data_IF_204887069087
#
_entry.id   IF_204887069087
#
_cell.length_a   1.000
_cell.length_b   1.000
_cell.length_c   1.000
_cell.angle_alpha   90.00
_cell.angle_beta   90.00
_cell.angle_gamma   90.00
#
_symmetry.space_group_name_H-M   'P 1'
#
loop_
_entity.id
_entity.type
_entity.pdbx_description
1 polymer ?
#
# COMPACT_ATOMS: atom_id res chain seq x y z
N UNK A 1 1.51 11.79 -6.68
CA UNK A 1 0.99 10.47 -7.10
C UNK A 1 0.84 9.97 -5.22
N UNK A 2 -0.40 9.30 -5.02
CA UNK A 2 -0.20 8.53 -3.73
C UNK A 2 0.40 6.72 -3.46
N UNK A 3 0.81 6.85 -2.30
CA UNK A 3 1.75 5.48 -1.80
C UNK A 3 0.79 4.50 -2.15
N UNK A 4 0.75 4.05 -4.17
CA UNK A 4 -0.86 3.04 -4.27
C UNK A 4 0.17 1.90 -4.18
N UNK A 5 -0.43 0.67 -4.80
CA UNK A 5 0.14 -0.87 -4.90
C UNK A 5 0.70 -0.84 -6.49
N UNK A 6 0.25 0.20 -7.38
CA UNK A 6 0.52 0.32 -8.63
C UNK A 6 2.02 1.06 -8.57
N UNK A 7 2.15 2.07 -7.90
CA UNK A 7 3.00 2.74 -7.72
C UNK A 7 4.31 2.10 -7.19
N UNK A 8 4.37 1.45 -6.11
CA UNK A 8 5.15 0.29 -4.98
C UNK A 8 5.49 -0.67 -6.58
N UNK A 9 4.88 -1.45 -7.35
CA UNK A 9 5.00 -2.57 -8.27
C UNK A 9 5.62 -1.59 -9.47
N UNK A 10 5.62 -0.46 -9.99
CA UNK A 10 5.84 0.39 -10.86
C UNK A 10 7.18 0.24 -10.60
N UNK A 11 7.72 1.24 -9.21
CA UNK A 11 8.79 1.17 -9.04
C UNK A 11 9.55 0.35 -8.59
N UNK A 12 9.08 -0.62 -8.39
CA UNK A 12 9.84 -2.30 -8.05
C UNK A 12 10.57 -2.90 -9.21
N UNK A 13 9.61 -2.64 -10.16
CA UNK A 13 9.85 -3.08 -11.96
C UNK A 13 10.62 -2.34 -12.00
N UNK A 14 11.41 -0.57 -12.21
CA UNK A 14 12.46 0.22 -12.23
C UNK A 14 13.55 -0.25 -11.91
N UNK A 15 13.36 -0.38 -10.32
CA UNK A 15 14.26 -0.81 -10.07
C UNK A 15 15.29 -1.97 -9.98
N UNK A 16 14.14 -3.23 -10.59
CA UNK A 16 14.39 -4.50 -11.07
C UNK A 16 15.40 -4.18 -12.65
N UNK A 17 15.25 -3.30 -12.88
CA UNK A 17 15.90 -2.55 -14.31
C UNK A 17 14.79 -3.32 -15.32
N UNK A 18 13.76 -3.77 -15.77
CA UNK A 18 12.91 -4.47 -16.82
C UNK A 18 11.75 -3.78 -17.37
N UNK A 19 11.70 -2.19 -17.15
CA UNK A 19 10.84 -1.40 -17.65
C UNK A 19 11.26 -0.68 -19.07
N UNK A 20 10.46 -0.74 -19.81
CA UNK A 20 10.77 0.43 -20.98
C UNK A 20 9.54 0.99 -21.13
N UNK A 21 9.40 2.75 -21.41
CA UNK A 21 8.39 3.32 -20.97
C UNK A 21 8.28 3.96 -22.72
N UNK A 22 7.18 4.12 -23.04
CA UNK A 22 6.43 4.91 -24.22
C UNK A 22 5.20 5.37 -24.03
N UNK A 23 4.93 6.19 -25.42
CA UNK A 23 3.84 6.81 -25.11
C UNK A 23 2.34 6.55 -25.76
N UNK A 24 1.50 5.89 -25.74
CA UNK A 24 0.52 5.12 -26.49
C UNK A 24 -0.43 6.28 -27.41
N UNK A 25 -0.70 5.52 -29.02
CA UNK A 25 -1.36 6.39 -29.93
C UNK A 25 -2.57 6.17 -29.78
N UNK A 26 -3.35 5.22 -29.11
CA UNK A 26 -4.79 4.59 -28.64
C UNK A 26 -4.87 3.58 -28.32
N UNK A 27 -5.59 2.98 -27.95
CA UNK A 27 -6.59 2.04 -27.22
C UNK A 27 -7.84 2.03 -26.63
N UNK A 28 -8.37 0.97 -26.10
CA UNK A 28 -9.68 1.20 -25.44
C UNK A 28 -9.29 0.89 -23.75
N UNK A 29 -10.02 0.07 -23.08
CA UNK A 29 -10.57 -0.35 -21.66
C UNK A 29 -9.57 -1.64 -21.63
N UNK A 30 -9.31 -2.29 -23.05
CA UNK A 30 -9.02 -3.79 -22.73
C UNK A 30 -7.86 -3.75 -23.99
N UNK A 31 -7.11 -2.68 -24.47
CA UNK A 31 -6.71 -2.69 -25.58
C UNK A 31 -5.50 -1.44 -25.13
N UNK A 32 -3.91 -1.71 -25.62
CA UNK A 32 -2.99 -0.53 -25.90
C UNK A 32 -2.69 -0.40 -27.26
N UNK A 33 -2.64 0.68 -28.09
CA UNK A 33 -1.92 0.75 -29.10
C UNK A 33 -0.51 1.85 -29.03
N UNK A 34 0.18 1.74 -29.61
CA UNK A 34 1.52 2.33 -29.80
C UNK A 34 2.42 2.28 -30.79
N UNK A 35 2.07 3.11 -32.15
CA UNK A 35 2.65 2.81 -33.36
C UNK A 35 3.85 3.25 -33.27
N UNK A 36 4.68 4.01 -32.30
CA UNK A 36 6.17 4.23 -32.07
C UNK A 36 6.71 3.63 -31.90
N UNK A 37 6.91 3.07 -30.55
CA UNK A 37 7.71 2.39 -29.97
C UNK A 37 7.84 0.57 -29.81
N UNK A 38 6.08 0.12 -30.40
CA UNK A 38 6.11 -0.76 -29.82
C UNK A 38 6.65 -1.86 -31.68
N UNK A 39 7.71 -1.96 -31.77
CA UNK A 39 8.85 -3.00 -32.85
C UNK A 39 8.77 -3.77 -33.04
N UNK A 40 8.18 -4.82 -31.78
CA UNK A 40 9.05 -6.26 -31.78
C UNK A 40 8.24 -6.94 -32.81
N UNK A 41 8.74 -8.51 -32.01
CA UNK A 41 8.22 -9.28 -33.24
C UNK A 41 6.49 -9.66 -32.43
N UNK A 42 5.61 -10.62 -32.91
CA UNK A 42 4.70 -11.04 -32.63
C UNK A 42 4.48 -11.58 -31.07
N UNK A 43 3.93 -11.61 -30.35
CA UNK A 43 3.97 -12.47 -29.12
C UNK A 43 4.99 -11.86 -28.09
N UNK A 44 5.75 -11.08 -28.20
CA UNK A 44 6.64 -10.24 -27.83
C UNK A 44 6.85 -9.94 -26.59
N UNK A 45 5.75 -9.20 -26.01
CA UNK A 45 4.95 -9.08 -25.10
C UNK A 45 3.94 -9.47 -24.08
N UNK A 46 3.45 -10.68 -24.45
CA UNK A 46 2.70 -11.74 -24.03
C UNK A 46 3.16 -11.62 -22.52
N UNK A 47 2.34 -12.28 -21.52
CA UNK A 47 2.40 -11.97 -20.40
C UNK A 47 3.48 -10.38 -19.47
N UNK A 48 3.70 -9.56 -20.13
CA UNK A 48 4.71 -8.78 -19.76
C UNK A 48 3.51 -7.97 -18.71
N UNK A 49 3.66 -7.08 -17.66
CA UNK A 49 3.30 -5.85 -16.79
C UNK A 49 2.83 -4.62 -17.94
N UNK A 50 1.57 -3.89 -17.63
CA UNK A 50 1.73 -2.69 -18.22
C UNK A 50 1.32 -1.99 -17.20
N UNK A 51 1.91 -0.62 -16.93
CA UNK A 51 1.47 0.10 -15.91
C UNK A 51 0.85 2.04 -16.73
N UNK A 52 -0.14 2.62 -16.52
CA UNK A 52 -0.41 3.58 -17.17
C UNK A 52 0.19 4.81 -16.17
N UNK A 53 0.97 5.45 -16.45
CA UNK A 53 1.42 6.28 -15.30
C UNK A 53 0.98 7.44 -15.82
N UNK A 54 0.76 7.95 -16.58
CA UNK A 54 0.36 9.42 -16.56
C UNK A 54 -1.05 9.54 -17.95
N UNK A 55 -2.23 10.00 -17.69
CA UNK A 55 -3.35 10.73 -18.38
C UNK A 55 -2.94 11.70 -19.49
N UNK A 56 -3.37 11.44 -20.73
CA UNK A 56 -2.71 12.90 -21.34
C UNK A 56 -3.50 14.24 -21.25
N UNK A 57 -4.42 14.30 -20.71
CA UNK A 57 -5.03 15.63 -20.21
C UNK A 57 -4.55 15.90 -18.62
N UNK A 58 -3.37 15.43 -18.16
CA UNK A 58 -2.88 15.20 -17.06
C UNK A 58 -4.01 15.55 -15.78
N UNK A 59 -5.09 15.20 -15.71
CA UNK A 59 -6.22 15.30 -14.89
C UNK A 59 -6.28 14.60 -13.99
N UNK A 60 -5.17 13.48 -13.48
CA UNK A 60 -5.01 12.52 -12.38
C UNK A 60 -6.36 11.30 -12.78
N UNK A 61 -6.90 11.26 -13.77
CA UNK A 61 -8.40 10.76 -14.37
C UNK A 61 -7.55 9.22 -14.50
N UNK A 62 -8.60 8.24 -14.61
CA UNK A 62 -8.47 6.75 -14.79
C UNK A 62 -8.33 6.81 -16.65
N UNK A 63 -7.09 6.22 -16.93
CA UNK A 63 -6.60 5.02 -16.34
C UNK A 63 -5.28 5.04 -15.64
N UNK A 64 -4.91 6.62 -15.42
CA UNK A 64 -3.86 7.10 -14.54
C UNK A 64 -3.71 6.23 -13.29
N UNK A 65 -2.37 5.36 -13.27
CA UNK A 65 -2.28 4.77 -12.14
C UNK A 65 -2.65 2.91 -11.86
N UNK A 66 -2.99 2.68 -13.14
CA UNK A 66 -3.80 1.67 -12.97
C UNK A 66 -2.47 0.38 -13.97
N UNK A 67 -3.08 -1.04 -12.96
CA UNK A 67 -2.06 -1.94 -14.03
C UNK A 67 -3.13 -2.85 -14.48
N UNK A 68 -2.21 -3.29 -15.58
CA UNK A 68 -2.96 -4.74 -16.33
C UNK A 68 -2.16 -5.88 -17.04
N UNK A 69 -1.94 -6.79 -17.23
CA UNK A 69 -1.19 -7.63 -18.14
C UNK A 69 -1.77 -8.05 -19.53
N UNK A 70 -0.46 -7.93 -19.87
CA UNK A 70 -0.68 -8.02 -21.84
C UNK A 70 -0.83 -9.92 -21.64
N UNK A 71 -2.34 -9.52 -22.33
CA UNK A 71 -2.57 -11.08 -22.51
C UNK A 71 -2.65 -11.89 -24.30
N UNK A 72 -1.51 -10.64 -25.05
CA UNK A 72 -1.49 -10.97 -26.37
C UNK A 72 -0.66 -9.51 -27.07
N UNK A 73 0.29 -9.73 -27.85
CA UNK A 73 0.39 -8.74 -28.84
C UNK A 73 0.68 -8.63 -30.07
N UNK A 74 -0.02 -8.01 -30.78
CA UNK A 74 -0.03 -7.91 -32.58
C UNK A 74 0.69 -7.10 -32.87
N UNK A 75 2.24 -6.96 -33.51
CA UNK A 75 2.76 -6.54 -33.95
C UNK A 75 2.55 -5.81 -35.69
N UNK A 76 1.67 -6.21 -36.25
CA UNK A 76 0.79 -6.18 -37.13
C UNK A 76 0.15 -4.69 -37.33
N UNK A 77 -0.57 -4.47 -35.83
CA UNK A 77 -1.19 -3.31 -35.66
C UNK A 77 -0.81 -2.36 -34.60
N UNK A 78 0.72 -3.44 -33.31
CA UNK A 78 1.25 -2.92 -32.77
C UNK A 78 0.38 -2.62 -31.67
N UNK A 79 -0.45 -3.61 -31.45
CA UNK A 79 -1.32 -3.26 -30.45
C UNK A 79 -1.13 -4.49 -29.36
N UNK A 80 -1.43 -4.09 -27.74
CA UNK A 80 -1.72 -4.58 -26.65
C UNK A 80 -2.75 -5.12 -26.39
N UNK A 81 -3.10 -6.40 -26.36
CA UNK A 81 -4.23 -7.01 -25.64
C UNK A 81 -4.08 -6.94 -24.05
N UNK A 82 -5.01 -6.07 -23.58
CA UNK A 82 -4.72 -6.47 -22.10
C UNK A 82 -6.01 -7.46 -21.29
N UNK A 83 -5.37 -7.79 -19.95
CA UNK A 83 -6.31 -8.37 -19.12
C UNK A 83 -6.40 -7.70 -17.35
N UNK A 84 -7.49 -7.93 -17.26
CA UNK A 84 -6.96 -7.75 -15.85
C UNK A 84 -6.19 -8.56 -14.47
N UNK A 85 -5.31 -8.62 -13.67
CA UNK A 85 -4.59 -8.65 -12.97
C UNK A 85 -5.48 -9.94 -11.99
N UNK A 86 -6.75 -9.87 -11.55
CA UNK A 86 -7.77 -10.60 -10.79
C UNK A 86 -8.19 -11.47 -11.96
N UNK A 87 -8.11 -12.50 -11.45
CA UNK A 87 -8.48 -13.51 -12.70
C UNK A 87 -9.81 -13.90 -12.81
N UNK A 88 -10.82 -12.80 -13.52
CA UNK A 88 -11.64 -12.41 -14.44
C UNK A 88 -12.06 -12.18 -15.41
N UNK A 89 -13.61 -12.24 -16.03
CA UNK A 89 -14.27 -11.42 -16.79
C UNK A 89 -14.30 -10.02 -16.86
N UNK A 90 -13.56 -9.08 -17.29
CA UNK A 90 -14.04 -7.56 -17.21
C UNK A 90 -12.68 -6.47 -17.71
N UNK A 91 -12.98 -5.74 -17.96
CA UNK A 91 -12.29 -4.92 -18.70
C UNK A 91 -10.90 -4.41 -17.53
N UNK A 92 -9.69 -4.78 -18.56
CA UNK A 92 -8.34 -4.30 -17.84
C UNK A 92 -7.81 -2.93 -17.43
N UNK A 93 -8.84 -2.39 -17.74
CA UNK A 93 -8.65 -0.87 -17.32
C UNK A 93 -9.96 -0.32 -17.45
N UNK A 94 -9.91 0.42 -16.08
CA UNK A 94 -11.36 1.33 -15.42
C UNK A 94 -12.05 2.40 -16.58
N UNK A 95 -10.95 2.97 -17.24
CA UNK A 95 -11.20 3.88 -18.73
C UNK A 95 -10.20 3.42 -20.14
N UNK A 96 -11.00 3.76 -21.08
CA UNK A 96 -9.74 3.68 -22.18
C UNK A 96 -8.51 4.11 -22.18
N UNK A 97 -7.14 3.43 -22.54
CA UNK A 97 -6.38 4.22 -22.81
C UNK A 97 -6.45 4.92 -24.07
N UNK A 98 -5.78 6.40 -24.24
CA UNK A 98 -6.43 7.83 -24.77
C UNK A 98 -4.74 7.83 -25.55
N UNK A 99 -4.83 8.67 -27.07
CA UNK A 99 -3.59 8.99 -27.17
C UNK A 99 -2.62 10.21 -26.82
N UNK A 100 -1.49 9.69 -26.50
CA UNK A 100 -0.62 11.28 -25.04
C UNK A 100 -0.75 10.33 -23.87
N UNK A 101 -1.52 9.04 -23.71
CA UNK A 101 -1.27 8.43 -22.01
C UNK A 101 0.33 7.77 -22.12
N UNK A 102 1.15 8.07 -21.21
CA UNK A 102 2.37 8.04 -20.77
C UNK A 102 2.09 6.24 -20.30
N UNK A 103 2.86 5.39 -20.81
CA UNK A 103 2.67 4.32 -20.08
C UNK A 103 3.93 3.04 -19.85
N UNK A 104 4.12 2.17 -19.15
CA UNK A 104 5.20 1.33 -19.08
C UNK A 104 5.44 0.52 -19.01
N UNK A 105 6.14 -0.89 -19.94
CA UNK A 105 6.19 -2.30 -20.04
C UNK A 105 7.04 -2.84 -19.36
N UNK A 106 6.67 -3.74 -18.51
CA UNK A 106 7.55 -4.58 -17.34
C UNK A 106 8.13 -5.85 -18.36
N UNK A 107 8.97 -6.45 -18.71
CA UNK A 107 9.12 -7.71 -19.28
C UNK A 107 8.80 -8.60 -18.25
N UNK A 108 8.52 -9.92 -18.84
CA UNK A 108 7.79 -11.03 -18.70
C UNK A 108 9.14 -11.67 -17.66
N UNK A 109 9.85 -11.47 -17.47
CA UNK A 109 11.15 -12.01 -16.24
C UNK A 109 10.78 -11.99 -14.78
N UNK A 110 10.08 -10.90 -14.88
CA UNK A 110 9.48 -10.89 -13.43
C UNK A 110 7.63 -10.57 -13.75
N UNK A 111 7.31 -11.71 -13.19
CA UNK A 111 5.33 -11.24 -13.69
C UNK A 111 4.91 -10.36 -12.46
N UNK A 112 3.59 -9.24 -13.10
CA UNK A 112 3.08 -8.99 -12.00
C UNK A 112 2.38 -9.14 -10.71
N UNK A 113 1.76 -10.88 -10.74
CA UNK A 113 1.24 -11.05 -9.81
C UNK A 113 2.77 -11.35 -8.71
N UNK A 114 3.97 -11.46 -9.45
CA UNK A 114 5.11 -11.69 -8.41
C UNK A 114 5.49 -10.96 -7.96
N UNK A 115 5.99 -9.74 -8.55
CA UNK A 115 6.08 -7.98 -8.13
C UNK A 115 5.18 -7.73 -7.07
N UNK A 116 3.46 -7.90 -7.00
CA UNK A 116 2.42 -7.98 -5.99
C UNK A 116 2.77 -8.44 -4.56
N UNK A 117 2.63 -10.29 -4.99
CA UNK A 117 3.40 -11.08 -4.20
C UNK A 117 4.43 -10.58 -3.04
N UNK A 118 5.58 -9.86 -3.76
CA UNK A 118 6.64 -9.43 -3.24
C UNK A 118 6.70 -8.16 -2.53
N UNK A 119 6.04 -7.01 -2.90
CA UNK A 119 5.58 -6.39 -1.75
C UNK A 119 4.31 -6.62 -0.96
N UNK A 120 3.09 -7.35 -1.27
CA UNK A 120 2.81 -7.88 0.22
C UNK A 120 3.88 -8.41 1.14
N UNK A 121 4.73 -9.77 0.61
CA UNK A 121 5.66 -10.04 1.37
C UNK A 121 6.73 -9.02 2.28
N UNK A 122 6.84 -8.11 1.31
CA UNK A 122 7.79 -7.34 2.14
C UNK A 122 6.89 -6.42 2.98
N UNK A 123 5.63 -6.00 3.02
CA UNK A 123 4.87 -5.02 4.17
C UNK A 123 4.68 -6.30 5.26
N UNK A 124 4.55 -7.53 5.00
CA UNK A 124 4.57 -8.34 6.02
C UNK A 124 5.26 -8.80 7.19
N UNK A 125 7.03 -9.10 6.55
CA UNK A 125 7.90 -9.02 6.94
C UNK A 125 8.40 -7.62 7.51
N UNK A 126 8.22 -6.51 7.39
CA UNK A 126 8.43 -5.05 8.22
C UNK A 126 7.46 -5.33 9.42
N UNK A 127 6.61 -6.58 9.93
CA UNK A 127 6.45 -6.67 10.83
C UNK A 127 4.77 -5.82 11.09
N UNK A 128 4.60 -5.41 11.92
CA UNK A 128 3.61 -4.20 13.16
C UNK A 128 3.39 -3.39 12.35
N UNK A 129 2.75 -2.14 12.04
CA UNK A 129 2.66 -0.76 11.54
C UNK A 129 1.44 -0.33 11.91
N UNK A 130 1.36 0.90 11.95
CA UNK A 130 0.29 1.66 12.35
C UNK A 130 -0.54 1.48 10.98
N UNK A 131 -1.88 1.24 10.92
CA UNK A 131 -2.81 1.75 10.31
C UNK A 131 -4.11 2.23 10.96
N UNK A 132 -4.51 2.97 9.85
CA UNK A 132 -5.67 3.75 9.67
C UNK A 132 -6.56 3.21 9.21
N UNK A 133 -8.28 3.08 9.95
CA UNK A 133 -8.90 3.11 9.48
C UNK A 133 -10.18 4.76 9.95
N UNK A 134 -11.41 4.80 8.75
CA UNK A 134 -11.92 6.33 8.64
C UNK A 134 -13.39 5.93 8.29
N UNK A 135 -13.56 4.23 8.25
CA UNK A 135 -15.09 3.96 7.42
C UNK A 135 -15.77 2.54 8.47
N UNK A 136 -15.01 2.19 9.57
CA UNK A 136 -15.70 0.98 10.61
C UNK A 136 -16.47 1.54 11.38
N UNK A 137 -16.47 3.20 12.13
CA UNK A 137 -17.28 3.84 12.84
C UNK A 137 -17.89 5.21 12.59
N UNK A 138 -18.85 5.07 12.61
CA UNK A 138 -19.87 6.41 12.27
C UNK A 138 -20.78 6.33 13.83
N UNK A 139 -20.51 7.95 14.11
CA UNK A 139 -21.05 8.62 15.45
C UNK A 139 -22.53 8.71 15.28
N UNK A 140 -23.23 7.76 16.37
CA UNK A 140 -24.69 7.73 15.98
C UNK A 140 -25.30 8.58 17.07
N UNK A 141 -26.46 9.46 17.47
CA UNK A 141 -27.23 9.93 18.47
C UNK A 141 -27.69 9.03 19.36
N UNK A 142 -27.27 9.77 20.72
CA UNK A 142 -27.06 9.23 21.79
C UNK A 142 -25.77 7.87 22.51
N UNK A 143 -24.71 7.69 21.62
CA UNK A 143 -24.39 6.67 21.65
C UNK A 143 -22.75 7.02 22.05
N UNK A 144 -22.41 6.10 23.03
CA UNK A 144 -20.83 6.59 23.53
C UNK A 144 -19.97 5.20 23.65
N UNK A 145 -20.91 3.84 22.65
CA UNK A 145 -20.57 2.63 22.90
C UNK A 145 -20.31 2.45 21.41
N UNK A 146 -19.24 1.54 21.18
CA UNK A 146 -19.25 1.67 19.72
C UNK A 146 -17.95 -0.20 19.47
N UNK A 147 -18.99 -1.19 18.29
CA UNK A 147 -18.11 -1.66 18.36
C UNK A 147 -16.91 -1.64 17.73
N UNK A 148 -15.70 -2.32 17.71
CA UNK A 148 -14.32 -2.08 17.80
C UNK A 148 -14.16 -3.09 16.26
N UNK A 149 -13.62 -3.02 14.93
CA UNK A 149 -12.94 -3.93 14.17
C UNK A 149 -11.91 -5.37 14.83
N UNK A 150 -12.09 -6.31 14.68
CA UNK A 150 -11.04 -7.21 15.12
C UNK A 150 -10.12 -6.45 15.36
N UNK A 151 -9.37 -6.41 14.47
CA UNK A 151 -7.84 -5.51 14.04
C UNK A 151 -7.23 -4.62 15.47
N UNK A 152 -8.35 -3.52 15.57
CA UNK A 152 -8.17 -2.75 16.60
C UNK A 152 -8.21 -2.87 17.89
N UNK A 153 -8.40 -4.41 18.18
CA UNK A 153 -9.05 -4.73 19.79
C UNK A 153 -7.34 -5.12 19.81
N UNK A 154 -6.68 -5.24 19.41
CA UNK A 154 -4.97 -5.80 19.64
C UNK A 154 -4.22 -4.62 20.54
N UNK A 155 -4.28 -3.33 19.39
CA UNK A 155 -3.41 -2.53 19.86
C UNK A 155 -3.99 -1.10 19.53
N UNK A 156 -5.02 -0.51 19.31
CA UNK A 156 -5.78 0.75 19.46
C UNK A 156 -4.86 1.72 19.88
N UNK A 157 -4.60 2.95 19.28
CA UNK A 157 -3.29 3.53 19.76
C UNK A 157 -3.86 5.37 19.77
N UNK A 158 -4.49 5.45 18.55
CA UNK A 158 -5.57 7.03 18.55
C UNK A 158 -6.69 6.90 18.34
N UNK A 159 -7.64 7.42 18.58
CA UNK A 159 -9.09 7.65 18.13
C UNK A 159 -9.38 9.09 17.84
N UNK A 160 -9.93 9.28 16.21
CA UNK A 160 -9.77 10.97 16.27
C UNK A 160 -11.47 10.89 15.42
N UNK A 161 -12.08 12.42 15.85
CA UNK A 161 -13.24 12.32 15.30
C UNK A 161 -13.10 13.61 14.37
N UNK A 162 -13.91 13.56 13.09
CA UNK A 162 -13.89 14.07 12.06
C UNK A 162 -14.74 15.16 12.19
N UNK A 163 -14.15 16.57 12.53
CA UNK A 163 -14.86 17.68 12.83
C UNK A 163 -15.99 18.58 11.69
N UNK A 164 -15.77 18.19 10.47
CA UNK A 164 -16.68 19.05 9.81
C UNK A 164 -17.00 17.90 8.36
N UNK A 165 -18.71 17.83 7.84
CA UNK A 165 -18.91 17.03 7.18
C UNK A 165 -19.16 17.28 6.26
N UNK A 166 -18.94 16.99 5.01
CA UNK A 166 -19.79 17.82 3.47
C UNK A 166 -18.42 18.49 2.93
N UNK A 167 -17.80 18.43 3.46
CA UNK A 167 -16.49 19.09 2.19
C UNK A 167 -15.58 17.81 2.42
N UNK A 168 -15.65 16.78 0.87
CA UNK A 168 -14.51 16.20 0.66
C UNK A 168 -13.21 16.38 0.53
N UNK A 169 -12.85 17.53 0.65
CA UNK A 169 -11.41 18.13 1.02
C UNK A 169 -10.78 18.63 2.35
N UNK A 170 -11.77 18.94 2.88
CA UNK A 170 -11.25 19.44 4.51
C UNK A 170 -11.72 18.53 5.43
N UNK A 171 -11.16 17.55 5.73
CA UNK A 171 -11.38 16.24 6.71
C UNK A 171 -10.39 16.67 7.36
N UNK A 172 -11.07 17.68 8.60
CA UNK A 172 -10.47 18.16 9.43
C UNK A 172 -10.31 16.71 10.93
N UNK A 173 -9.16 16.10 11.38
CA UNK A 173 -9.12 15.57 12.57
C UNK A 173 -8.93 15.77 13.64
N UNK A 174 -9.52 15.88 14.84
CA UNK A 174 -9.72 16.37 15.93
C UNK A 174 -9.46 14.96 16.93
N UNK A 175 -8.17 14.73 17.75
CA UNK A 175 -7.98 13.54 18.54
C UNK A 175 -8.94 13.53 19.81
N UNK A 176 -9.55 12.50 19.90
CA UNK A 176 -10.11 11.95 21.20
C UNK A 176 -9.65 11.57 22.29
N UNK A 177 -9.55 12.75 23.60
CA UNK A 177 -8.84 11.78 24.74
C UNK A 177 -9.59 11.33 25.36
N UNK A 178 -9.16 10.15 26.47
CA UNK A 178 -9.96 9.42 27.92
C UNK A 178 -10.73 8.70 27.08
N UNK A 179 -10.66 8.00 26.05
CA UNK A 179 -11.37 6.76 25.18
C UNK A 179 -11.04 5.87 26.34
N UNK A 180 -11.63 4.70 26.62
CA UNK A 180 -11.34 3.55 26.67
C UNK A 180 -11.94 2.39 26.31
N UNK A 181 -11.27 0.98 26.40
CA UNK A 181 -11.84 -0.41 25.51
C UNK A 181 -12.43 -0.84 26.59
N UNK A 182 -13.60 -1.56 26.44
CA UNK A 182 -13.69 -2.60 27.51
C UNK A 182 -13.95 -3.86 26.82
N UNK A 183 -13.15 -4.48 27.52
CA UNK A 183 -12.67 -5.69 26.85
C UNK A 183 -14.58 -6.80 26.86
N UNK A 184 -14.67 -7.73 26.24
CA UNK A 184 -15.78 -8.65 25.71
C UNK A 184 -15.49 -9.91 26.58
N UNK A 185 -15.94 -10.24 27.63
CA UNK A 185 -15.82 -11.78 28.31
C UNK A 185 -16.01 -12.49 27.96
N UNK A 186 -16.89 -12.85 26.25
CA UNK A 186 -17.86 -13.15 25.66
C UNK A 186 -17.20 -14.10 24.26
N UNK A 187 -16.04 -13.16 23.81
CA UNK A 187 -15.39 -13.62 23.06
C UNK A 187 -15.75 -12.51 21.33
N UNK A 188 -16.70 -12.03 21.91
CA UNK A 188 -17.76 -10.75 21.17
C UNK A 188 -16.50 -9.40 20.84
N UNK A 189 -17.05 -8.85 19.98
CA UNK A 189 -15.93 -7.54 19.47
C UNK A 189 -15.90 -6.34 20.95
N UNK A 190 -14.91 -6.35 21.28
CA UNK A 190 -14.46 -5.40 22.10
C UNK A 190 -15.30 -3.92 21.75
N UNK A 191 -15.64 -2.96 22.74
CA UNK A 191 -16.12 -1.82 22.80
C UNK A 191 -15.49 -0.87 23.12
N UNK A 192 -15.09 0.45 22.16
CA UNK A 192 -14.62 1.52 22.26
C UNK A 192 -15.92 2.30 22.77
N UNK A 193 -15.19 2.95 24.28
CA UNK A 193 -16.05 3.81 25.15
C UNK A 193 -15.80 5.00 24.86
N UNK A 194 -16.54 6.01 24.07
CA UNK A 194 -16.08 7.72 23.95
C UNK A 194 -16.27 8.45 25.34
N UNK A 195 -15.88 9.60 25.89
CA UNK A 195 -16.06 10.23 26.83
C UNK A 195 -17.32 11.22 26.64
N UNK A 196 -17.42 10.92 26.02
CA UNK A 196 -18.95 11.94 25.37
C UNK A 196 -19.50 11.65 24.28
N UNK A 197 -20.91 11.81 24.23
CA UNK A 197 -21.63 12.19 23.08
C UNK A 197 -21.47 12.80 22.09
N UNK A 198 -20.74 12.50 20.94
CA UNK A 198 -20.57 13.32 19.60
C UNK A 198 -21.88 13.88 18.95
N UNK A 199 -21.79 14.43 17.91
CA UNK A 199 -22.81 15.17 16.96
C UNK A 199 -22.77 13.69 16.13
N UNK A 200 -23.84 13.44 15.38
CA UNK A 200 -23.93 12.27 14.62
C UNK A 200 -23.77 12.26 13.03
N UNK A 201 -23.60 11.38 12.23
CA UNK A 201 -22.63 11.06 11.34
C UNK A 201 -21.45 11.83 10.83
N UNK A 202 -20.61 11.69 12.19
CA UNK A 202 -19.23 11.88 12.11
C UNK A 202 -18.52 11.16 11.73
N UNK A 203 -17.14 10.89 11.00
CA UNK A 203 -16.49 9.40 11.05
C UNK A 203 -14.91 9.60 12.25
N UNK A 204 -15.09 8.36 12.86
CA UNK A 204 -14.49 8.15 13.68
C UNK A 204 -12.85 7.34 13.46
N UNK A 205 -11.92 7.84 13.01
CA UNK A 205 -10.81 7.41 12.53
C UNK A 205 -10.11 6.47 14.07
N UNK A 206 -9.90 5.29 13.36
CA UNK A 206 -8.96 4.70 14.13
C UNK A 206 -7.53 4.48 13.81
N UNK A 207 -6.60 4.68 14.88
CA UNK A 207 -5.21 3.93 14.22
C UNK A 207 -4.20 3.38 15.07
N UNK A 208 -4.43 1.70 14.86
CA UNK A 208 -3.98 1.05 15.76
C UNK A 208 -2.69 0.00 14.89
N UNK A 209 -1.89 -0.88 15.76
CA UNK A 209 -1.43 -1.68 14.86
C UNK A 209 -1.55 -2.92 15.00
N UNK A 210 -1.62 -3.23 13.30
CA UNK A 210 -1.43 -3.98 12.97
C UNK A 210 -0.91 -5.26 11.84
N UNK A 211 -0.51 -6.25 11.05
CA UNK A 211 0.27 -6.36 10.31
C UNK A 211 -0.53 -6.15 8.73
N UNK A 212 0.15 -5.24 7.96
CA UNK A 212 -0.83 -4.51 6.33
C UNK A 212 -1.49 -5.32 5.98
N UNK A 213 -2.74 -5.51 5.52
CA UNK A 213 -3.56 -6.14 4.92
C UNK A 213 -3.08 -6.10 3.27
N UNK A 214 -3.51 -7.28 2.89
CA UNK A 214 -2.91 -7.74 1.53
C UNK A 214 -3.46 -6.41 0.37
N UNK A 215 -2.99 -6.03 -0.68
CA UNK A 215 -2.68 -5.74 -1.50
C UNK A 215 -3.19 -6.03 -2.86
N UNK A 216 -4.13 -6.26 -3.67
CA UNK A 216 -4.41 -7.03 -4.75
C UNK A 216 -4.81 -6.06 -5.83
N UNK A 217 -5.73 -4.65 -5.60
CA UNK A 217 -5.96 -3.61 -6.49
C UNK A 217 -4.57 -2.65 -6.79
N UNK A 218 -4.51 -2.27 -7.92
CA UNK A 218 -3.96 -1.33 -8.46
C UNK A 218 -4.12 0.04 -7.42
N UNK A 219 -5.26 0.65 -7.00
CA UNK A 219 -5.52 1.31 -5.90
C UNK A 219 -5.45 1.42 -4.68
N UNK A 220 -5.34 0.43 -4.28
CA UNK A 220 -5.34 -0.40 -2.96
C UNK A 220 -3.77 0.54 -2.22
N UNK A 221 -4.03 1.26 -1.15
CA UNK A 221 -2.79 2.16 0.08
C UNK A 221 -2.10 1.50 0.62
N UNK A 222 -0.68 1.77 0.15
CA UNK A 222 -0.15 1.71 1.41
C UNK A 222 0.03 2.33 2.75
N UNK A 223 0.14 2.07 4.01
CA UNK A 223 0.32 2.77 5.09
C UNK A 223 0.87 3.84 4.95
N UNK A 224 0.53 5.26 5.15
CA UNK A 224 1.07 6.52 4.98
C UNK A 224 2.37 6.66 6.16
N UNK A 225 2.19 5.37 6.82
CA UNK A 225 3.62 5.33 8.19
C UNK A 225 4.98 4.32 7.60
N UNK A 226 4.63 4.27 6.43
CA UNK A 226 5.67 3.39 6.02
C UNK A 226 5.93 4.33 4.14
N UNK A 227 7.14 4.28 4.62
CA UNK A 227 7.95 5.07 3.46
C UNK A 227 8.19 4.36 1.96
N UNK A 228 7.50 4.55 0.89
CA UNK A 228 7.64 3.56 -0.55
C UNK A 228 8.83 3.32 -0.40
N UNK A 229 9.73 3.65 -0.37
CA UNK A 229 11.47 3.71 -0.97
C UNK A 229 11.63 2.16 0.18
N UNK A 230 11.17 2.01 1.19
CA UNK A 230 11.61 1.50 2.21
C UNK A 230 10.94 -0.24 1.37
N UNK A 231 9.78 -0.40 1.26
CA UNK A 231 8.53 -1.34 0.58
C UNK A 231 9.49 -2.06 -0.71
N UNK A 232 9.81 -0.73 -1.40
CA UNK A 232 10.35 -0.68 -3.04
C UNK A 232 11.82 -2.03 -2.79
N UNK A 233 12.25 -1.29 -1.63
CA UNK A 233 13.82 -1.87 -1.26
C UNK A 233 13.57 -3.23 -1.12
N UNK A 234 12.95 -3.52 -0.11
CA UNK A 234 12.77 -4.80 1.03
C UNK A 234 12.14 -6.15 -0.29
N UNK A 235 11.18 -5.24 -0.84
CA UNK A 235 10.77 -6.52 -2.21
C UNK A 235 11.30 -6.68 -3.11
N UNK A 236 12.56 -5.64 -3.66
CA UNK A 236 13.50 -5.89 -4.50
C UNK A 236 14.78 -7.08 -4.04
N UNK A 237 14.98 -7.23 -3.14
CA UNK A 237 15.92 -8.36 -2.62
C UNK A 237 14.79 -9.50 -2.35
N UNK A 238 13.69 -9.36 -2.22
CA UNK A 238 13.00 -10.43 -1.93
C UNK A 238 12.66 -11.26 -3.60
N UNK A 239 12.04 -10.21 -4.78
CA UNK A 239 12.46 -10.60 -6.07
C UNK A 239 13.68 -11.17 -6.74
N UNK A 240 14.87 -10.78 -6.49
CA UNK A 240 16.33 -11.35 -6.72
C UNK A 240 16.56 -12.92 -6.03
N UNK A 241 15.83 -12.36 -4.85
CA UNK A 241 15.96 -14.06 -4.41
C UNK A 241 15.00 -15.07 -4.87
N UNK A 242 14.06 -14.88 -4.98
CA UNK A 242 13.00 -15.44 -6.04
C UNK A 242 13.57 -15.79 -7.18
N UNK A 243 13.92 -15.09 -7.44
CA UNK A 243 14.58 -14.89 -9.17
C UNK A 243 15.69 -16.17 -8.59
N UNK A 244 16.57 -16.54 -7.90
CA UNK A 244 17.35 -16.84 -7.64
C UNK A 244 17.68 -18.65 -7.27
N UNK A 245 16.51 -18.53 -6.79
CA UNK A 245 15.43 -19.91 -6.37
C UNK A 245 15.15 -20.57 -8.17
N UNK A 246 14.85 -20.05 -8.96
CA UNK A 246 14.61 -20.13 -10.45
C UNK A 246 15.66 -20.60 -11.07
N UNK A 247 16.27 -19.72 -11.24
CA UNK A 247 17.27 -19.95 -12.14
C UNK A 247 18.96 -20.65 -11.54
N UNK A 248 18.42 -21.13 -10.64
CA UNK A 248 19.63 -21.47 -9.49
C UNK A 248 20.52 -20.96 -9.11
N UNK A 249 21.78 -20.86 -8.52
CA UNK A 249 22.93 -20.39 -7.84
C UNK A 249 23.96 -20.23 -8.61
N UNK A 250 24.16 -19.90 -10.11
CA UNK A 250 25.50 -20.07 -11.01
C UNK A 250 25.21 -18.81 -12.13
N UNK A 251 24.16 -17.80 -11.40
CA UNK A 251 24.18 -16.82 -12.70
C UNK A 251 24.58 -15.66 -11.99
N UNK A 252 26.00 -15.24 -12.43
CA UNK A 252 27.17 -14.43 -11.72
C UNK A 252 26.69 -12.97 -11.10
N UNK A 253 25.49 -12.84 -12.73
CA UNK A 253 24.75 -10.94 -12.63
C UNK A 253 23.70 -10.82 -11.84
N UNK A 254 22.67 -11.92 -11.23
CA UNK A 254 22.20 -12.08 -10.35
C UNK A 254 22.97 -12.13 -8.89
N UNK A 255 24.15 -12.34 -8.60
CA UNK A 255 24.72 -12.77 -7.26
C UNK A 255 25.56 -11.11 -7.00
N UNK A 256 25.89 -10.32 -8.11
CA UNK A 256 26.06 -8.64 -7.96
C UNK A 256 24.97 -8.42 -7.95
N UNK A 257 23.95 -8.24 -8.51
CA UNK A 257 22.90 -7.79 -7.98
C UNK A 257 22.54 -7.51 -6.30
N UNK A 258 22.36 -8.74 -6.41
CA UNK A 258 22.35 -9.47 -4.88
C UNK A 258 23.34 -8.88 -3.56
N UNK A 259 24.78 -8.78 -4.01
CA UNK A 259 25.39 -8.23 -3.39
C UNK A 259 25.70 -6.76 -3.22
N UNK A 260 25.33 -6.28 -3.98
CA UNK A 260 24.47 -4.65 -4.09
C UNK A 260 23.83 -4.03 -3.22
N UNK A 261 22.40 -4.94 -3.17
CA UNK A 261 21.72 -4.71 -2.23
C UNK A 261 22.41 -5.16 -0.39
N UNK A 262 22.74 -6.18 -0.59
CA UNK A 262 22.61 -6.94 0.80
C UNK A 262 24.24 -6.97 1.29
N UNK A 263 25.47 -6.87 0.13
CA UNK A 263 26.33 -6.43 0.51
C UNK A 263 26.81 -4.84 1.39
N UNK A 264 27.81 -5.24 2.25
CA UNK A 264 28.40 -4.07 3.05
C UNK A 264 29.08 -3.04 2.53
N UNK A 265 28.52 -1.80 2.00
CA UNK A 265 29.14 -0.99 1.68
C UNK A 265 30.04 -0.35 2.39
N UNK A 266 31.11 0.73 1.83
CA UNK A 266 31.61 1.81 2.94
C UNK A 266 31.29 2.14 4.09
N UNK A 267 31.44 1.81 5.57
CA UNK A 267 30.42 1.96 6.83
C UNK A 267 30.12 0.80 7.25
N UNK A 268 30.34 -0.47 6.59
CA UNK A 268 29.83 -1.76 6.74
C UNK A 268 28.53 -1.84 6.96
N UNK A 269 27.59 -0.85 6.78
CA UNK A 269 25.88 -1.20 6.35
C UNK A 269 25.70 -1.43 4.82
N UNK A 270 24.48 -2.39 4.89
CA UNK A 270 23.98 -2.72 3.44
C UNK A 270 23.51 -1.58 2.83
N UNK A 271 22.84 -1.24 1.14
CA UNK A 271 22.14 -0.48 1.22
C UNK A 271 20.73 -0.81 1.04
N UNK A 272 20.31 -1.89 2.09
CA UNK A 272 19.02 -2.32 2.77
C UNK A 272 18.92 -1.48 3.98
N UNK A 273 19.99 -1.91 5.03
CA UNK A 273 19.99 -1.49 6.36
C UNK A 273 19.91 0.04 6.14
N UNK A 274 20.84 0.74 5.46
CA UNK A 274 20.89 2.25 4.64
C UNK A 274 19.32 2.72 5.06
N UNK A 275 18.47 1.80 4.21
CA UNK A 275 17.12 2.74 3.61
C UNK A 275 16.29 2.09 4.64
N UNK A 276 16.60 1.42 5.69
CA UNK A 276 15.64 0.82 7.10
C UNK A 276 16.02 2.13 7.99
N UNK A 277 16.99 2.29 7.96
CA UNK A 277 17.27 3.67 8.94
C UNK A 277 17.03 4.71 8.51
N UNK A 278 16.95 4.76 7.35
CA UNK A 278 16.44 6.17 6.78
C UNK A 278 15.15 6.14 7.20
N UNK A 279 14.70 5.63 6.80
CA UNK A 279 13.16 5.64 6.73
C UNK A 279 12.18 4.11 7.74
N UNK A 280 12.50 4.59 9.42
CA UNK A 280 11.85 4.20 9.73
C UNK A 280 10.28 3.74 9.94
N UNK A 281 9.70 2.99 10.40
CA UNK A 281 7.96 2.58 10.49
C UNK A 281 7.67 4.08 11.45
N UNK A 282 6.72 4.50 11.34
CA UNK A 282 6.18 6.00 12.19
C UNK A 282 5.27 5.20 13.19
N UNK A 283 5.69 4.79 14.43
CA UNK A 283 4.82 4.52 15.60
C UNK A 283 4.21 5.49 16.18
N UNK A 284 2.72 5.92 16.18
CA UNK A 284 2.10 6.58 16.69
C UNK A 284 2.32 6.25 18.63
N UNK A 285 2.29 7.20 19.52
CA UNK A 285 2.52 7.19 21.18
C UNK A 285 0.91 6.73 21.10
N UNK A 286 0.68 5.84 22.22
CA UNK A 286 -0.66 5.60 22.73
C UNK A 286 -1.26 6.30 23.66
N UNK A 287 -1.95 6.67 23.18
CA UNK A 287 -3.13 7.73 24.26
C UNK A 287 -3.93 7.18 24.69
N UNK A 288 -3.72 5.84 25.65
CA UNK A 288 -5.04 5.26 25.67
C UNK A 288 -4.96 4.95 27.24
N UNK A 289 -6.40 5.41 27.94
CA UNK A 289 -6.21 4.39 29.84
C UNK A 289 -6.97 3.32 29.77
N UNK A 290 -6.99 2.49 30.26
CA UNK A 290 -6.82 0.89 30.49
C UNK A 290 -7.67 1.24 31.78
N UNK A 291 -9.05 1.62 31.64
CA UNK A 291 -10.12 1.03 32.70
C UNK A 291 -10.40 -0.89 32.91
N UNK A 292 -9.30 -0.95 34.07
CA UNK A 292 -9.59 -2.79 34.84
C UNK A 292 -11.58 -2.49 34.99
N UNK A 293 -12.35 -3.00 35.04
CA UNK A 293 -13.76 -3.42 35.16
C UNK A 293 -13.25 -3.77 36.96
N UNK A 294 -13.80 -2.92 37.85
CA UNK A 294 -13.76 -3.06 39.35
C UNK A 294 -12.66 -2.62 39.81
N UNK A 295 -11.35 -1.95 39.61
CA UNK A 295 -10.43 -1.27 40.09
C UNK A 295 -9.99 0.60 39.46
N UNK A 296 -10.88 1.21 40.20
CA UNK A 296 -10.32 2.40 40.09
C UNK A 296 -8.98 2.76 40.79
N UNK A 297 -7.82 3.18 39.16
CA UNK A 297 -6.65 3.31 39.60
C UNK A 297 -6.63 4.54 40.39
N UNK A 298 -6.33 5.03 41.76
CA UNK A 298 -6.04 6.41 41.88
C UNK A 298 -5.64 7.27 40.91
N UNK A 299 -5.95 8.24 40.83
CA UNK A 299 -5.27 9.37 39.89
C UNK A 299 -3.49 9.55 40.10
N UNK A 300 -3.21 9.39 41.44
CA UNK A 300 -2.06 10.27 42.13
C UNK A 300 -0.97 9.00 42.20
N UNK A 301 -0.60 8.11 41.16
CA UNK A 301 1.04 6.99 41.18
C UNK A 301 1.09 7.46 40.41
N UNK A 302 1.23 8.49 39.15
CA UNK A 302 2.17 8.82 37.91
C UNK A 302 2.54 9.74 37.85
N UNK A 303 3.54 9.98 38.11
CA UNK A 303 4.67 10.96 38.32
C UNK A 303 4.99 12.24 39.16
N UNK A 304 5.72 11.81 40.13
CA UNK A 304 6.26 13.06 40.73
C UNK A 304 7.87 13.33 40.20
N UNK A 305 7.74 14.66 39.82
CA UNK A 305 8.93 14.63 39.20
C UNK A 305 10.03 14.92 40.45
N UNK A 306 11.38 14.61 39.89
CA UNK A 306 12.25 14.61 40.94
C UNK A 306 12.19 16.64 41.41
N UNK A 307 12.35 16.20 42.78
CA UNK A 307 12.52 17.78 43.82
C UNK A 307 14.15 18.69 43.12
N UNK A 308 13.99 19.67 42.58
CA UNK A 308 14.88 20.51 42.14
C UNK A 308 16.21 20.04 43.32
#
# INVERSE_FOLDING_TARGET
MANTLAEATYRLARELGIVTEGIATGGSVTTLIDTNDLTQVDDYWNGASLWVLRDSAEAAAAPEGEFAIVSDFVASTDTLSLRNVAAGTGDALTAAAAAGDRYALGKKRYPLHTLISKVNQALIEMGTMPITDTTTIDTASAQTEYSLPIAANMDLREVWLQTITGDANDNRWQPIHNWTIQKSATGTADLLMLPMQYPTTRDVKLVYMDTHPALDDHGDKISEHVHLSRVVMEATVLCLLWRKQKVGAGDPTLNEQLNFYLGPEVGGLSKVDKVRIRYPIRTPMAHRRFLVVGQRVAEDEFYTPPAP
#
